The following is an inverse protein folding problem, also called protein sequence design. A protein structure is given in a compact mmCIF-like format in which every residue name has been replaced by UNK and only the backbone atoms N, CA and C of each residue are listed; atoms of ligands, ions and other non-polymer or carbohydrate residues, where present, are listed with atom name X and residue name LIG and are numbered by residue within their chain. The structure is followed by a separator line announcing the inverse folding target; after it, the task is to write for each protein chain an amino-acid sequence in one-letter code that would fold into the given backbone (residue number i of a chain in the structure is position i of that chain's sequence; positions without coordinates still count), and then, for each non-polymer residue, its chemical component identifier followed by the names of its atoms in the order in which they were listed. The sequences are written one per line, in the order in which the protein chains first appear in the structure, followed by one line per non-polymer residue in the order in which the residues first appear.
data_IF_221777922880
#
_entry.id   IF_221777922880
#
_cell.length_a   1.000
_cell.length_b   1.000
_cell.length_c   1.000
_cell.angle_alpha   90.00
_cell.angle_beta   90.00
_cell.angle_gamma   90.00
#
_symmetry.space_group_name_H-M   'P 1'
#
loop_
_entity.id
_entity.type
_entity.pdbx_description
1 polymer ?
#
# COMPACT_ATOMS: atom_id res chain seq x y z
N UNK A 1 -14.05 4.81 -80.21
CA UNK A 1 -14.44 4.03 -79.90
C UNK A 1 -13.48 3.44 -79.23
N UNK A 2 -13.27 2.27 -77.85
CA UNK A 2 -12.95 1.74 -77.07
C UNK A 2 -11.54 1.79 -76.84
N UNK A 3 -11.32 2.15 -75.20
CA UNK A 3 -11.17 1.46 -74.39
C UNK A 3 -9.89 0.35 -74.03
N UNK A 4 -9.33 0.60 -73.52
CA UNK A 4 -8.95 0.24 -71.97
C UNK A 4 -7.96 -1.49 -71.88
N UNK A 5 -7.02 -1.64 -70.71
CA UNK A 5 -7.08 -1.42 -69.79
C UNK A 5 -5.55 -1.50 -69.55
N UNK A 6 -4.99 -0.05 -68.77
CA UNK A 6 -3.87 -1.01 -67.86
C UNK A 6 -4.02 -1.06 -66.01
N UNK A 7 -3.49 -2.56 -65.81
CA UNK A 7 -3.53 -3.16 -64.11
C UNK A 7 -2.85 -2.16 -63.77
N UNK A 8 -2.99 -1.91 -62.79
CA UNK A 8 -2.68 -1.13 -61.36
C UNK A 8 -2.72 -2.13 -60.40
N UNK A 9 -1.97 -3.20 -59.61
CA UNK A 9 -2.46 -3.78 -58.84
C UNK A 9 -1.79 -2.60 -57.62
N UNK A 10 -2.83 -2.28 -56.89
CA UNK A 10 -2.95 -1.47 -55.72
C UNK A 10 -2.98 -2.69 -54.39
N UNK A 11 -1.93 -2.72 -53.88
CA UNK A 11 -1.35 -3.45 -52.44
C UNK A 11 -2.30 -3.10 -51.02
N UNK A 12 -3.38 -3.36 -50.82
CA UNK A 12 -3.55 -2.73 -49.62
C UNK A 12 -3.13 -3.40 -48.56
N UNK A 13 -2.40 -2.05 -47.78
CA UNK A 13 -1.78 -2.81 -46.45
C UNK A 13 -2.84 -2.84 -45.75
N UNK A 14 -3.12 -3.67 -44.89
CA UNK A 14 -4.19 -3.86 -43.88
C UNK A 14 -3.42 -2.96 -42.47
N UNK A 15 -4.05 -1.99 -42.02
CA UNK A 15 -3.32 -1.59 -40.94
C UNK A 15 -4.15 -2.77 -39.77
N UNK A 16 -3.62 -4.00 -38.76
CA UNK A 16 -4.29 -4.43 -38.03
C UNK A 16 -4.22 -3.18 -37.03
N UNK A 17 -5.57 -2.61 -36.93
CA UNK A 17 -5.84 -1.78 -35.36
C UNK A 17 -5.72 -2.91 -34.20
N UNK A 18 -4.60 -2.97 -33.53
CA UNK A 18 -4.54 -3.99 -32.29
C UNK A 18 -5.34 -2.74 -31.40
N UNK A 19 -6.66 -3.35 -31.15
CA UNK A 19 -7.47 -2.53 -30.06
C UNK A 19 -7.25 -3.47 -29.03
N UNK A 20 -6.19 -2.68 -27.82
CA UNK A 20 -5.93 -2.96 -26.53
C UNK A 20 -7.14 -3.20 -25.73
N UNK A 21 -7.74 -4.46 -25.82
CA UNK A 21 -8.60 -4.47 -24.85
C UNK A 21 -7.77 -4.32 -23.23
N UNK A 22 -8.26 -3.49 -23.02
CA UNK A 22 -7.67 -2.93 -21.22
C UNK A 22 -8.62 -4.36 -20.69
N UNK A 23 -8.08 -5.41 -20.59
CA UNK A 23 -8.36 -6.31 -19.38
C UNK A 23 -8.39 -5.65 -18.64
N UNK A 24 -9.71 -5.84 -17.37
CA UNK A 24 -9.44 -5.49 -16.01
C UNK A 24 -8.12 -5.91 -15.13
N UNK A 25 -7.50 -5.17 -14.42
CA UNK A 25 -6.13 -6.17 -13.57
C UNK A 25 -6.32 -7.54 -13.14
N UNK A 26 -5.89 -8.51 -13.96
CA UNK A 26 -5.90 -9.87 -13.91
C UNK A 26 -4.82 -10.01 -12.21
N UNK A 27 -6.18 -10.29 -11.60
CA UNK A 27 -6.03 -10.59 -10.18
C UNK A 27 -6.89 -11.01 -9.57
N UNK A 28 -6.28 -11.77 -8.54
CA UNK A 28 -7.17 -12.58 -7.39
C UNK A 28 -6.83 -12.51 -5.88
N UNK A 29 -7.66 -13.41 -5.12
CA UNK A 29 -7.72 -13.31 -3.70
C UNK A 29 -6.70 -14.81 -3.90
N UNK A 30 -5.98 -15.34 -3.25
CA UNK A 30 -5.33 -16.86 -3.18
C UNK A 30 -5.07 -17.26 -1.55
N UNK A 31 -5.30 -16.74 -0.80
CA UNK A 31 -5.72 -16.71 0.78
C UNK A 31 -5.92 -15.62 1.62
N UNK A 32 -7.03 -16.19 2.16
CA UNK A 32 -7.90 -15.02 3.11
C UNK A 32 -8.24 -16.04 4.75
N UNK A 33 -7.00 -15.67 5.27
CA UNK A 33 -7.37 -16.32 6.89
C UNK A 33 -8.23 -15.14 7.39
N UNK A 34 -9.42 -15.65 7.79
CA UNK A 34 -9.70 -14.59 8.18
C UNK A 34 -10.59 -14.95 9.82
N UNK A 35 -9.64 -14.74 11.22
CA UNK A 35 -9.99 -15.03 12.20
C UNK A 35 -9.06 -15.42 13.30
N UNK A 36 -9.55 -16.42 14.50
CA UNK A 36 -8.80 -16.98 15.42
C UNK A 36 -7.70 -17.84 15.01
N UNK A 37 -6.06 -17.51 14.94
CA UNK A 37 -5.48 -18.85 14.71
C UNK A 37 -5.19 -19.84 15.99
N UNK A 38 -5.15 -20.85 16.33
CA UNK A 38 -5.63 -21.71 17.54
C UNK A 38 -4.84 -22.46 18.14
N UNK A 39 -4.10 -23.21 18.98
CA UNK A 39 -3.33 -24.31 19.77
C UNK A 39 -3.47 -25.16 18.06
N UNK A 40 -4.47 -25.51 18.15
CA UNK A 40 -4.78 -26.64 16.93
C UNK A 40 -4.10 -26.75 15.56
N UNK A 41 -3.44 -25.29 15.63
CA UNK A 41 -3.01 -24.82 13.76
C UNK A 41 -1.51 -24.82 14.22
N UNK A 42 -1.02 -25.25 15.48
CA UNK A 42 0.48 -25.62 15.86
C UNK A 42 1.59 -24.24 15.01
N UNK A 43 0.91 -23.40 15.05
CA UNK A 43 1.73 -22.41 14.25
C UNK A 43 1.32 -22.10 12.74
N UNK A 44 0.38 -22.76 12.31
CA UNK A 44 0.41 -23.06 10.82
C UNK A 44 -1.28 -22.61 10.45
N UNK A 45 -1.59 -21.74 10.68
CA UNK A 45 -3.12 -21.43 9.61
C UNK A 45 -2.80 -21.95 8.37
N UNK A 46 -3.80 -22.71 7.69
CA UNK A 46 -3.47 -22.64 6.55
C UNK A 46 -4.93 -23.33 5.59
N UNK A 47 -5.00 -23.18 4.47
CA UNK A 47 -6.19 -24.07 3.57
C UNK A 47 -5.59 -25.19 3.23
N UNK A 48 -6.11 -26.15 2.47
CA UNK A 48 -6.12 -27.21 2.16
C UNK A 48 -7.41 -28.12 1.70
N UNK A 49 -7.69 -27.61 0.38
CA UNK A 49 -6.57 -27.32 -0.95
C UNK A 49 -6.47 -26.21 -0.95
N UNK A 50 -5.53 -25.08 -1.17
CA UNK A 50 -5.51 -23.75 -1.71
C UNK A 50 -6.75 -23.17 -2.50
N UNK A 51 -7.28 -21.64 -2.43
CA UNK A 51 -8.25 -21.03 -2.48
C UNK A 51 -8.46 -21.03 -3.90
N UNK A 52 -7.56 -20.23 -4.63
CA UNK A 52 -6.57 -20.18 -6.08
C UNK A 52 -5.60 -21.43 -5.84
N UNK A 53 -6.34 -22.60 -6.88
CA UNK A 53 -5.21 -23.91 -7.42
C UNK A 53 -5.11 -24.51 -8.83
N UNK A 54 -5.72 -23.38 -9.51
CA UNK A 54 -5.51 -23.79 -10.75
C UNK A 54 -4.14 -23.62 -11.61
N UNK A 55 -3.90 -23.54 -13.34
CA UNK A 55 -2.88 -23.23 -13.44
C UNK A 55 -2.50 -21.32 -13.52
N UNK A 56 -1.35 -21.15 -13.34
CA UNK A 56 -0.51 -19.72 -13.05
C UNK A 56 0.07 -19.23 -14.24
N UNK A 57 0.64 -20.14 -15.26
CA UNK A 57 1.28 -20.03 -16.30
C UNK A 57 0.22 -19.17 -17.49
N UNK A 58 -0.84 -20.24 -17.57
CA UNK A 58 -2.16 -20.29 -18.81
C UNK A 58 -3.84 -20.20 -18.23
N UNK A 59 -4.07 -19.41 -18.99
CA UNK A 59 -4.28 -17.93 -20.07
C UNK A 59 -3.54 -16.98 -19.71
N UNK A 60 -3.57 -17.10 -18.25
CA UNK A 60 -3.45 -15.34 -17.27
C UNK A 60 -1.95 -15.86 -16.30
N UNK A 61 -0.49 -15.25 -16.80
CA UNK A 61 0.43 -15.14 -16.53
C UNK A 61 0.82 -14.67 -14.92
N UNK A 62 0.01 -15.29 -13.15
CA UNK A 62 0.25 -15.36 -12.60
C UNK A 62 1.57 -15.83 -11.68
N UNK A 63 2.28 -16.37 -12.53
CA UNK A 63 3.83 -17.19 -12.05
C UNK A 63 4.54 -16.21 -12.14
N UNK A 64 4.79 -15.28 -12.65
CA UNK A 64 5.76 -13.98 -12.69
C UNK A 64 5.45 -12.77 -12.18
N UNK A 65 3.90 -12.91 -11.39
CA UNK A 65 3.31 -11.57 -10.36
C UNK A 65 3.70 -11.70 -9.47
N UNK A 66 3.31 -10.72 -8.59
CA UNK A 66 3.81 -9.88 -7.46
C UNK A 66 2.44 -10.44 -6.52
N UNK A 67 2.68 -10.59 -5.61
CA UNK A 67 1.59 -10.84 -4.67
C UNK A 67 1.49 -9.64 -3.59
N UNK A 68 0.35 -9.34 -3.14
CA UNK A 68 -0.34 -8.13 -2.33
C UNK A 68 -0.84 -8.68 -1.08
N UNK A 69 -0.21 -8.36 0.14
CA UNK A 69 -0.33 -9.01 1.46
C UNK A 69 -0.64 -7.88 2.22
N UNK A 70 -1.90 -8.02 3.29
CA UNK A 70 -2.37 -7.12 3.95
C UNK A 70 -2.46 -8.05 5.43
N UNK A 71 -1.99 -7.65 6.45
CA UNK A 71 -1.81 -8.48 7.82
C UNK A 71 -3.06 -7.09 8.52
N UNK A 72 -3.81 -7.91 9.51
CA UNK A 72 -4.29 -7.30 10.64
C UNK A 72 -4.40 -8.08 12.22
N UNK A 73 -3.73 -7.43 12.51
CA UNK A 73 -4.16 -8.18 14.30
C UNK A 73 -4.79 -7.90 14.90
N UNK A 74 -6.08 -8.68 15.39
CA UNK A 74 -7.03 -8.27 16.23
C UNK A 74 -7.06 -8.54 17.88
N UNK A 75 -6.38 -9.54 18.15
CA UNK A 75 -6.29 -9.89 19.35
C UNK A 75 -4.82 -11.21 19.80
N UNK A 76 -3.95 -10.69 20.42
CA UNK A 76 -3.36 -12.16 20.89
C UNK A 76 -3.23 -11.88 22.57
N UNK A 77 -3.23 -13.17 22.97
CA UNK A 77 -3.23 -13.38 24.71
C UNK A 77 -2.49 -12.28 25.50
N UNK A 78 -0.84 -13.16 25.07
CA UNK A 78 0.30 -11.42 25.43
C UNK A 78 0.82 -11.17 23.99
N UNK A 79 0.28 -10.16 23.72
CA UNK A 79 1.06 -9.29 22.52
C UNK A 79 2.39 -9.09 22.40
N UNK A 80 2.70 -9.54 21.54
CA UNK A 80 4.82 -9.96 21.31
C UNK A 80 4.77 -9.54 19.78
N UNK A 81 5.84 -9.39 19.73
CA UNK A 81 6.57 -8.74 18.18
C UNK A 81 6.91 -10.49 18.04
N UNK A 82 6.88 -10.75 16.08
CA UNK A 82 6.30 -11.69 16.19
C UNK A 82 6.49 -11.84 14.26
N UNK A 83 6.74 -12.69 14.01
CA UNK A 83 7.75 -13.18 11.99
C UNK A 83 6.62 -14.00 11.76
N UNK A 84 5.56 -13.07 10.64
CA UNK A 84 4.42 -13.88 9.53
C UNK A 84 5.28 -13.81 8.42
N UNK A 85 5.34 -15.61 7.54
CA UNK A 85 5.51 -15.79 6.68
C UNK A 85 4.17 -16.60 6.00
N UNK A 86 3.77 -16.34 4.52
CA UNK A 86 3.51 -16.69 3.74
C UNK A 86 4.28 -17.82 2.94
N UNK A 87 3.86 -19.74 2.72
CA UNK A 87 4.53 -20.39 2.29
C UNK A 87 3.18 -21.29 1.28
N UNK A 88 4.32 -21.82 0.19
CA UNK A 88 2.98 -22.68 -0.25
C UNK A 88 3.70 -24.08 -0.71
N UNK A 89 3.45 -25.02 -0.93
CA UNK A 89 3.69 -26.40 -0.86
C UNK A 89 2.81 -27.22 -2.56
N UNK A 90 3.81 -27.80 -2.96
CA UNK A 90 3.03 -28.66 -4.29
C UNK A 90 3.85 -29.77 -3.99
N UNK A 91 2.76 -31.17 -4.08
CA UNK A 91 3.50 -32.03 -4.87
C UNK A 91 4.59 -33.00 -5.58
N UNK A 92 5.28 -33.63 -5.04
CA UNK A 92 6.16 -34.04 -6.40
C UNK A 92 6.86 -35.31 -6.33
N UNK A 93 6.81 -36.42 -7.32
CA UNK A 93 7.34 -37.87 -6.94
C UNK A 93 7.04 -38.32 -5.82
N UNK A 94 5.90 -37.88 -5.54
CA UNK A 94 4.58 -38.82 -4.20
C UNK A 94 4.88 -37.99 -2.72
N UNK A 95 5.86 -37.24 -3.11
CA UNK A 95 5.83 -36.22 -1.80
C UNK A 95 5.23 -34.93 -2.09
N UNK A 96 4.56 -34.55 -1.17
CA UNK A 96 3.41 -33.33 -0.62
C UNK A 96 4.14 -32.43 0.42
N UNK A 97 5.46 -32.17 0.34
CA UNK A 97 6.05 -31.60 0.82
C UNK A 97 7.42 -30.95 0.16
N UNK A 98 7.52 -31.86 -1.32
CA UNK A 98 8.65 -31.93 -2.10
C UNK A 98 9.61 -30.24 -2.70
N UNK A 99 8.01 -29.36 -3.21
CA UNK A 99 8.22 -28.11 -3.46
C UNK A 99 7.80 -27.36 -2.27
N UNK A 100 8.22 -26.28 -1.81
CA UNK A 100 8.30 -25.42 -1.00
C UNK A 100 8.62 -23.99 -1.45
N UNK A 101 8.12 -22.70 -1.52
CA UNK A 101 7.99 -21.59 -1.55
C UNK A 101 7.25 -20.75 -0.43
N UNK A 102 8.28 -19.60 -0.29
CA UNK A 102 7.88 -18.53 1.33
C UNK A 102 8.25 -17.32 0.68
N UNK A 103 7.52 -16.43 1.11
CA UNK A 103 7.37 -14.75 1.12
C UNK A 103 8.57 -14.52 2.36
N UNK A 104 9.02 -13.10 2.06
CA UNK A 104 10.10 -13.01 2.84
C UNK A 104 9.61 -12.73 4.65
N UNK A 105 9.55 -12.67 5.71
CA UNK A 105 9.49 -12.93 6.74
C UNK A 105 8.89 -11.31 7.52
N UNK A 106 7.60 -10.97 7.80
CA UNK A 106 7.40 -9.93 8.01
C UNK A 106 7.02 -9.56 9.32
N UNK A 107 8.31 -8.48 9.77
CA UNK A 107 7.95 -8.50 11.48
C UNK A 107 6.78 -7.60 12.05
N UNK A 108 5.82 -7.80 13.01
CA UNK A 108 4.61 -7.70 13.20
C UNK A 108 4.28 -7.67 14.97
N UNK A 109 3.49 -6.73 15.73
CA UNK A 109 3.65 -7.13 16.74
C UNK A 109 1.72 -7.88 16.99
N UNK A 110 1.69 -8.83 17.91
CA UNK A 110 0.40 -8.96 18.22
C UNK A 110 -0.57 -8.43 18.85
N UNK A 111 -0.55 -7.11 18.91
CA UNK A 111 -1.11 -6.16 19.67
C UNK A 111 -2.37 -5.41 18.51
N UNK A 112 -3.65 -5.69 19.26
CA UNK A 112 -4.85 -5.44 18.60
C UNK A 112 -4.65 -3.91 17.94
N UNK A 113 -5.17 -3.92 16.19
CA UNK A 113 -5.20 -2.83 15.23
C UNK A 113 -3.65 -2.92 14.82
N UNK A 114 -2.51 -3.41 15.43
CA UNK A 114 -1.41 -4.23 14.69
C UNK A 114 -1.74 -4.17 13.16
N UNK A 115 -1.14 -3.41 11.81
CA UNK A 115 -1.43 -4.12 10.50
C UNK A 115 -0.53 -3.61 9.84
N UNK A 116 -0.18 -4.58 8.87
CA UNK A 116 1.17 -4.77 7.75
C UNK A 116 0.57 -5.05 6.31
N UNK A 117 0.87 -4.06 5.38
CA UNK A 117 0.85 -4.19 3.98
C UNK A 117 2.18 -4.36 3.38
N UNK A 118 2.86 -5.58 2.44
CA UNK A 118 3.55 -5.06 1.74
C UNK A 118 3.39 -6.27 0.62
N UNK A 119 4.19 -6.24 -0.45
CA UNK A 119 4.20 -6.81 -1.57
C UNK A 119 5.49 -7.36 -1.92
N UNK A 120 5.42 -8.44 -2.67
CA UNK A 120 6.99 -9.15 -3.21
C UNK A 120 6.63 -9.86 -4.59
N UNK A 121 7.71 -9.90 -5.44
CA UNK A 121 7.56 -10.63 -6.32
C UNK A 121 7.75 -11.65 -5.83
N UNK A 122 6.69 -12.89 -6.72
CA UNK A 122 6.98 -14.55 -6.80
C UNK A 122 8.21 -15.18 -7.17
N UNK A 123 9.51 -14.36 -8.28
CA UNK A 123 10.12 -14.70 -8.87
C UNK A 123 11.47 -14.48 -7.55
N UNK A 124 10.92 -13.55 -6.91
CA UNK A 124 12.19 -13.06 -5.27
C UNK A 124 11.70 -14.25 -3.95
N UNK A 125 10.62 -15.26 -4.26
CA UNK A 125 10.35 -15.55 -3.02
C UNK A 125 11.96 -17.58 -2.81
N UNK A 126 11.72 -17.03 -1.29
CA UNK A 126 12.57 -18.23 -0.88
C UNK A 126 11.82 -19.55 -1.52
N UNK A 127 12.81 -20.64 -2.21
CA UNK A 127 12.48 -21.72 -2.44
C UNK A 127 13.56 -23.11 -1.91
N UNK A 128 12.44 -23.44 -1.47
CA UNK A 128 12.98 -25.34 -0.74
C UNK A 128 14.11 -25.64 -1.79
N UNK A 129 15.91 -25.80 -0.95
CA UNK A 129 16.56 -27.08 -2.04
C UNK A 129 16.69 -26.15 -3.77
N UNK A 130 16.41 -24.92 -3.45
CA UNK A 130 16.28 -24.10 -4.77
C UNK A 130 15.40 -24.54 -6.00
N UNK A 131 14.60 -25.47 -5.21
CA UNK A 131 13.27 -26.05 -6.60
C UNK A 131 12.34 -25.15 -6.57
N UNK A 132 11.67 -25.05 -7.88
CA UNK A 132 10.79 -23.62 -8.00
C UNK A 132 9.68 -24.57 -7.79
N UNK A 133 8.32 -24.48 -7.13
CA UNK A 133 6.74 -24.48 -7.44
C UNK A 133 6.68 -24.58 -9.24
N UNK A 134 5.90 -25.58 -9.57
CA UNK A 134 5.48 -25.75 -10.87
C UNK A 134 4.18 -25.29 -11.10
N UNK A 135 4.20 -24.14 -11.73
CA UNK A 135 3.03 -22.82 -11.44
C UNK A 135 1.51 -23.54 -12.66
N UNK A 136 1.96 -24.14 -13.21
CA UNK A 136 1.23 -24.94 -14.46
C UNK A 136 0.60 -26.27 -13.75
N UNK A 137 1.11 -26.70 -12.46
CA UNK A 137 0.11 -27.42 -11.49
C UNK A 137 -0.61 -27.43 -10.25
N UNK A 138 -1.22 -27.85 -10.11
CA UNK A 138 -2.11 -28.04 -8.55
C UNK A 138 -1.02 -27.32 -7.63
N UNK A 139 -0.96 -27.35 -6.41
CA UNK A 139 -0.58 -26.58 -4.97
C UNK A 139 -1.21 -27.83 -4.18
N UNK A 140 -0.20 -28.37 -2.91
CA UNK A 140 -1.25 -29.11 -2.07
C UNK A 140 -1.48 -28.38 -0.91
N UNK A 141 -1.51 -27.29 -0.66
CA UNK A 141 -1.48 -26.43 0.46
C UNK A 141 -0.67 -25.21 0.67
N UNK A 142 -1.17 -24.24 0.87
CA UNK A 142 -0.68 -22.89 1.37
C UNK A 142 -1.33 -22.20 2.77
N UNK A 143 -0.48 -21.51 3.31
CA UNK A 143 -1.01 -21.32 5.01
C UNK A 143 0.39 -19.82 5.42
N UNK A 144 0.52 -19.57 6.84
CA UNK A 144 1.13 -18.37 7.27
C UNK A 144 1.51 -19.14 8.06
N UNK A 145 2.77 -19.34 8.19
CA UNK A 145 3.91 -19.23 9.09
C UNK A 145 4.17 -18.26 10.64
N UNK A 146 4.01 -19.33 12.21
CA UNK A 146 3.82 -17.90 12.96
C UNK A 146 5.17 -18.32 13.51
N UNK A 147 5.94 -17.44 13.20
CA UNK A 147 7.21 -17.38 14.25
C UNK A 147 7.73 -16.40 15.60
N UNK A 148 8.63 -16.55 15.91
CA UNK A 148 9.18 -15.68 17.21
C UNK A 148 9.73 -14.59 16.40
N UNK A 149 9.87 -13.32 17.06
CA UNK A 149 11.37 -12.37 16.27
C UNK A 149 12.15 -12.38 15.67
N UNK A 150 12.39 -13.61 16.35
CA UNK A 150 14.09 -14.46 15.72
C UNK A 150 13.92 -15.34 14.65
N UNK A 151 12.58 -15.24 13.86
CA UNK A 151 12.27 -16.45 13.07
C UNK A 151 12.64 -18.19 13.34
N UNK A 152 12.00 -18.34 14.36
CA UNK A 152 12.28 -19.69 15.19
C UNK A 152 10.78 -19.96 14.80
N UNK A 153 9.79 -20.85 15.14
CA UNK A 153 8.85 -21.86 15.58
C UNK A 153 7.99 -21.18 16.50
N UNK A 154 6.73 -21.26 17.00
CA UNK A 154 6.15 -20.84 17.87
C UNK A 154 5.15 -22.05 18.87
N UNK A 155 5.14 -23.08 18.01
CA UNK A 155 5.31 -24.43 18.60
C UNK A 155 6.16 -25.43 17.98
N UNK A 156 5.62 -27.17 18.73
CA UNK A 156 6.34 -28.00 18.09
C UNK A 156 5.81 -28.96 16.94
N UNK A 157 5.33 -27.72 15.88
CA UNK A 157 4.93 -28.39 14.41
C UNK A 157 6.40 -28.95 14.00
N UNK A 158 6.00 -30.17 13.62
CA UNK A 158 6.58 -31.80 13.40
C UNK A 158 8.14 -31.54 12.90
N UNK A 159 8.74 -31.36 13.27
CA UNK A 159 10.43 -31.13 13.08
C UNK A 159 11.01 -30.08 12.86
N UNK A 160 9.84 -29.42 13.18
CA UNK A 160 11.15 -27.78 13.36
C UNK A 160 11.76 -27.74 14.54
N UNK A 161 12.83 -26.92 14.57
CA UNK A 161 13.98 -26.67 15.86
C UNK A 161 13.02 -25.57 16.48
N UNK A 162 11.85 -25.90 17.56
CA UNK A 162 11.19 -25.25 18.30
C UNK A 162 11.53 -24.73 19.50
N UNK A 163 11.80 -23.47 19.75
CA UNK A 163 12.46 -23.23 21.61
C UNK A 163 11.38 -23.34 22.84
N UNK A 164 10.41 -24.30 22.59
CA UNK A 164 9.89 -24.27 23.95
C UNK A 164 8.97 -22.92 24.61
N UNK A 165 8.25 -22.43 23.23
CA UNK A 165 7.47 -21.10 23.62
C UNK A 165 6.23 -21.81 24.07
N UNK A 166 5.65 -20.92 25.37
CA UNK A 166 4.32 -21.42 26.08
C UNK A 166 3.40 -20.77 24.80
N UNK A 167 2.75 -22.07 24.38
CA UNK A 167 1.37 -22.03 23.21
C UNK A 167 0.09 -20.98 23.62
N UNK A 168 -0.21 -21.02 24.98
CA UNK A 168 -0.82 -20.22 25.58
C UNK A 168 -0.43 -18.43 25.78
N UNK A 169 0.88 -17.97 25.65
CA UNK A 169 0.93 -16.56 25.14
C UNK A 169 0.63 -16.33 23.68
N UNK A 170 0.72 -17.18 22.95
CA UNK A 170 0.35 -16.86 21.52
C UNK A 170 -1.04 -17.12 20.75
N UNK A 171 -2.17 -17.95 21.29
CA UNK A 171 -3.10 -18.38 20.85
C UNK A 171 -4.46 -18.44 21.77
N UNK A 172 -5.27 -17.86 21.58
CA UNK A 172 -5.69 -17.51 20.22
C UNK A 172 -5.21 -16.62 19.76
N UNK A 173 -4.73 -16.17 18.85
CA UNK A 173 -4.11 -14.99 17.81
C UNK A 173 -5.23 -14.92 16.58
N UNK A 174 -6.31 -14.00 17.11
CA UNK A 174 -7.14 -13.30 15.84
C UNK A 174 -6.67 -12.37 15.40
N UNK A 175 -6.73 -12.53 13.79
CA UNK A 175 -5.92 -12.08 12.55
C UNK A 175 -6.69 -12.06 11.40
N UNK A 176 -6.68 -10.70 10.66
CA UNK A 176 -6.87 -11.68 9.52
C UNK A 176 -5.58 -11.28 8.43
N UNK A 177 -5.26 -12.10 7.49
CA UNK A 177 -3.87 -12.24 6.51
C UNK A 177 -4.60 -12.17 5.19
N UNK A 178 -4.95 -11.46 4.56
CA UNK A 178 -5.13 -11.28 3.05
C UNK A 178 -3.93 -11.74 2.15
N UNK A 179 -4.13 -12.35 1.01
CA UNK A 179 -2.86 -12.62 -0.20
C UNK A 179 -3.62 -12.43 -1.67
N UNK A 180 -3.35 -11.19 -1.92
CA UNK A 180 -4.09 -10.94 -3.54
C UNK A 180 -2.59 -11.23 -4.58
N UNK A 181 -2.93 -12.23 -5.54
CA UNK A 181 -1.77 -11.91 -6.63
C UNK A 181 -2.35 -11.28 -7.37
N UNK A 182 -1.15 -10.49 -8.73
CA UNK A 182 -1.56 -9.46 -9.61
C UNK A 182 -0.66 -10.06 -10.05
N UNK A 183 -1.52 -10.40 -11.92
CA UNK A 183 -0.35 -11.24 -13.01
C UNK A 183 1.04 -10.20 -13.06
N UNK A 184 1.77 -11.03 -14.07
CA UNK A 184 2.79 -9.88 -14.54
C UNK A 184 1.76 -8.71 -15.57
N UNK A 185 2.41 -7.89 -15.92
CA UNK A 185 2.01 -6.49 -16.49
C UNK A 185 0.45 -5.84 -15.92
N UNK A 186 0.14 -6.20 -14.78
CA UNK A 186 -0.86 -5.64 -14.26
C UNK A 186 -1.05 -5.34 -13.18
N UNK A 187 -1.77 -4.23 -12.96
CA UNK A 187 -1.18 -3.20 -11.49
C UNK A 187 -2.06 -3.81 -10.54
N UNK A 188 -1.93 -3.69 -9.05
CA UNK A 188 -2.78 -3.85 -8.49
C UNK A 188 -3.98 -2.76 -7.98
N UNK A 189 -5.41 -3.33 -7.97
CA UNK A 189 -6.61 -2.36 -7.93
C UNK A 189 -7.07 -1.91 -6.78
N UNK A 190 -5.75 -2.43 -5.63
CA UNK A 190 -6.15 -1.51 -4.45
C UNK A 190 -7.15 -2.53 -3.71
N UNK A 191 -6.62 -2.07 -2.53
CA UNK A 191 -7.43 -3.08 -1.37
C UNK A 191 -8.37 -3.21 -0.70
N UNK A 192 -8.85 -1.85 -1.30
CA UNK A 192 -10.62 -1.44 -0.83
C UNK A 192 -11.71 -2.48 -1.85
N UNK A 193 -11.14 -3.68 -3.07
CA UNK A 193 -11.55 -4.14 -3.71
C UNK A 193 -11.51 -5.95 -2.94
N UNK A 194 -10.90 -5.72 -1.65
CA UNK A 194 -10.29 -6.96 -0.86
C UNK A 194 -11.29 -6.94 0.56
N UNK A 195 -11.24 -5.37 1.11
CA UNK A 195 -11.93 -4.96 2.43
C UNK A 195 -13.19 -5.41 2.07
N UNK A 196 -13.63 -6.14 3.39
CA UNK A 196 -15.26 -6.36 3.28
C UNK A 196 -15.87 -5.34 3.90
N UNK A 197 -16.86 -4.30 2.40
CA UNK A 197 -17.57 -3.57 2.87
C UNK A 197 -18.35 -4.39 4.10
N UNK A 198 -18.12 -3.36 5.44
CA UNK A 198 -18.78 -4.02 6.53
C UNK A 198 -19.95 -4.31 6.45
N UNK A 199 -20.42 -5.52 6.73
CA UNK A 199 -22.29 -6.04 7.02
C UNK A 199 -23.06 -4.56 7.55
N UNK A 200 -23.52 -3.65 7.08
CA UNK A 200 -24.26 -2.72 7.45
C UNK A 200 -25.54 -3.35 8.49
N UNK A 201 -25.22 -3.22 9.73
CA UNK A 201 -26.35 -3.10 10.91
C UNK A 201 -27.55 -3.71 10.39
N UNK A 202 -28.23 -4.93 10.96
CA UNK A 202 -29.15 -5.11 9.99
C UNK A 202 -30.44 -3.71 10.81
N UNK A 203 -31.35 -3.38 10.00
CA UNK A 203 -31.87 -2.18 10.34
C UNK A 203 -33.20 -2.73 10.88
N UNK A 204 -33.43 -2.27 12.45
CA UNK A 204 -34.18 -2.52 13.03
C UNK A 204 -36.08 -2.58 11.80
N UNK A 205 -36.83 -3.71 11.71
CA UNK A 205 -37.78 -3.59 11.36
C UNK A 205 -39.06 -2.65 11.99
N UNK A 206 -39.12 -1.68 13.07
CA UNK A 206 -40.12 -0.88 13.16
C UNK A 206 -39.80 0.27 12.70
N UNK A 207 -38.82 0.76 12.03
CA UNK A 207 -38.69 1.80 11.19
C UNK A 207 -39.32 2.08 9.61
N UNK A 208 -41.12 3.14 9.77
CA UNK A 208 -41.51 2.92 8.52
C UNK A 208 -40.36 3.63 7.70
N UNK A 209 -40.56 2.70 6.21
CA UNK A 209 -40.31 3.33 4.89
C UNK A 209 -40.92 4.70 4.91
N UNK A 210 -40.04 5.94 4.40
CA UNK A 210 -40.14 7.25 4.07
C UNK A 210 -40.83 6.92 2.86
N UNK A 211 -42.40 7.52 2.53
CA UNK A 211 -42.71 7.53 1.06
C UNK A 211 -42.05 8.77 0.01
N UNK A 212 -42.02 7.92 -1.24
CA UNK A 212 -41.46 8.83 -2.17
C UNK A 212 -41.51 10.36 -2.69
N UNK A 213 -40.80 11.09 -1.91
CA UNK A 213 -40.97 12.41 -2.65
C UNK A 213 -40.43 12.78 -3.81
N UNK A 214 -40.94 14.22 -4.37
CA UNK A 214 -41.02 14.03 -6.14
C UNK A 214 -39.27 14.75 -5.70
N UNK A 215 -38.45 14.70 -6.88
CA UNK A 215 -36.95 14.99 -6.67
C UNK A 215 -37.06 16.61 -6.91
N UNK A 216 -36.44 17.24 -5.58
CA UNK A 216 -36.41 18.69 -6.18
C UNK A 216 -34.60 18.70 -6.59
N UNK A 217 -34.76 19.72 -7.51
CA UNK A 217 -33.41 19.94 -8.37
C UNK A 217 -32.22 19.38 -7.40
N UNK A 218 -31.03 18.83 -7.46
CA UNK A 218 -30.19 18.64 -6.73
C UNK A 218 -29.69 20.18 -6.62
N UNK A 219 -29.19 20.14 -5.02
CA UNK A 219 -28.37 21.61 -4.44
C UNK A 219 -26.96 20.87 -5.45
N UNK A 220 -26.77 22.55 -6.20
CA UNK A 220 -25.69 23.02 -6.63
C UNK A 220 -23.89 22.49 -5.82
N UNK A 221 -23.46 21.61 -6.40
CA UNK A 221 -22.05 21.10 -5.01
C UNK A 221 -21.32 22.69 -4.29
N UNK A 222 -21.83 23.20 -3.13
CA UNK A 222 -21.01 24.68 -2.74
C UNK A 222 -19.75 23.80 -2.65
N UNK A 223 -18.22 24.82 -2.00
CA UNK A 223 -16.84 24.21 -2.14
C UNK A 223 -17.21 22.85 -0.95
N UNK A 224 -16.64 21.54 -1.43
CA UNK A 224 -16.41 20.59 -0.87
C UNK A 224 -16.10 21.07 0.88
N UNK A 225 -16.14 20.52 1.85
CA UNK A 225 -14.95 20.77 2.77
C UNK A 225 -13.83 20.37 2.99
N UNK A 226 -13.23 21.33 2.91
CA UNK A 226 -11.30 20.93 3.02
C UNK A 226 -11.21 19.94 3.97
N UNK A 227 -11.19 18.34 3.34
CA UNK A 227 -10.59 17.40 4.10
C UNK A 227 -9.04 17.65 5.21
N UNK A 228 -9.12 17.56 6.26
CA UNK A 228 -8.10 18.42 7.09
C UNK A 228 -6.91 17.68 6.95
N UNK A 229 -5.50 18.29 6.80
CA UNK A 229 -4.08 17.87 6.64
C UNK A 229 -3.51 16.37 7.48
N UNK A 230 -4.27 16.62 8.35
CA UNK A 230 -4.09 15.31 9.58
C UNK A 230 -3.51 15.57 10.45
N UNK A 231 -1.86 15.33 10.49
CA UNK A 231 -1.18 15.68 11.70
C UNK A 231 -0.41 17.36 11.02
N UNK A 232 0.01 17.56 9.68
CA UNK A 232 0.46 18.52 9.28
C UNK A 232 -0.32 19.72 9.16
N UNK A 233 0.53 20.90 8.96
CA UNK A 233 -0.37 22.02 8.75
C UNK A 233 -0.15 22.60 7.07
N UNK A 234 -1.04 23.35 6.52
CA UNK A 234 -0.20 23.75 5.20
C UNK A 234 0.28 23.19 4.21
N UNK A 235 -0.72 22.15 4.04
CA UNK A 235 -0.40 20.76 3.10
C UNK A 235 -0.19 21.23 1.82
N UNK A 236 -1.97 22.18 1.38
CA UNK A 236 -1.93 22.49 0.37
C UNK A 236 -1.49 23.87 0.05
N UNK A 237 -0.01 24.54 0.67
CA UNK A 237 0.62 25.79 0.12
C UNK A 237 -0.52 27.60 0.22
N UNK A 238 -1.72 26.90 0.60
CA UNK A 238 -2.47 28.61 0.57
C UNK A 238 -1.89 29.13 1.03
N UNK A 239 -1.66 29.08 2.34
CA UNK A 239 -0.72 29.98 2.82
C UNK A 239 0.66 30.27 2.75
N UNK A 240 1.21 30.31 1.56
CA UNK A 240 2.98 30.01 1.00
C UNK A 240 3.62 28.87 1.69
N UNK A 241 4.72 29.62 2.23
CA UNK A 241 5.54 28.61 2.58
C UNK A 241 5.35 28.39 4.51
N UNK A 242 4.04 29.16 5.06
CA UNK A 242 3.89 28.29 6.58
C UNK A 242 4.26 27.09 6.84
N UNK A 243 5.17 26.87 7.93
CA UNK A 243 5.11 25.50 8.62
C UNK A 243 6.39 24.71 7.92
N UNK A 244 6.47 25.05 6.46
CA UNK A 244 7.48 24.05 5.63
C UNK A 244 8.44 24.78 5.28
N UNK A 245 9.66 24.28 5.37
CA UNK A 245 11.30 24.57 5.00
C UNK A 245 11.69 24.11 4.13
N UNK A 246 12.69 24.83 3.37
CA UNK A 246 13.12 24.61 2.44
C UNK A 246 15.17 24.35 2.90
N UNK A 247 15.80 23.40 2.91
CA UNK A 247 17.08 23.25 3.50
C UNK A 247 18.00 23.00 1.97
N UNK A 248 19.24 23.36 1.60
CA UNK A 248 19.79 22.69 0.32
C UNK A 248 21.49 23.54 0.80
N UNK A 249 22.52 22.53 0.45
CA UNK A 249 23.72 22.59 0.58
C UNK A 249 24.40 22.55 -0.19
N UNK A 250 23.23 22.87 -1.44
CA UNK A 250 24.10 23.40 -2.94
C UNK A 250 23.34 25.00 -3.12
N UNK A 251 22.39 24.72 -4.64
CA UNK A 251 21.80 26.28 -4.94
C UNK A 251 20.02 25.74 -5.13
N UNK A 252 18.90 26.61 -4.59
CA UNK A 252 17.58 25.99 -5.11
C UNK A 252 17.10 27.28 -4.28
N UNK A 253 15.59 26.75 -4.62
CA UNK A 253 14.83 28.23 -3.61
C UNK A 253 13.22 27.35 -3.64
N UNK A 254 12.75 27.29 -2.75
CA UNK A 254 11.28 26.61 -2.55
C UNK A 254 10.39 27.93 -2.20
N UNK A 255 9.14 27.87 -3.36
CA UNK A 255 8.14 29.31 -3.31
C UNK A 255 6.62 28.69 -3.67
N UNK A 256 5.89 28.92 -2.59
CA UNK A 256 4.46 28.72 -3.47
C UNK A 256 3.91 29.67 -4.77
N UNK A 257 3.47 28.38 -5.29
CA UNK A 257 3.32 28.97 -6.97
C UNK A 257 1.93 28.83 -7.45
N UNK A 258 1.34 29.36 -8.49
CA UNK A 258 0.36 28.85 -9.05
C UNK A 258 0.31 28.23 -10.64
N UNK A 259 -0.66 27.62 -11.17
CA UNK A 259 -2.00 27.19 -10.29
C UNK A 259 -1.27 26.02 -9.92
N UNK A 260 -2.35 25.10 -8.49
CA UNK A 260 -1.79 24.73 -7.98
C UNK A 260 -2.52 22.77 -8.70
N UNK A 261 -2.74 22.17 -7.94
CA UNK A 261 -3.24 20.58 -8.59
C UNK A 261 -5.06 20.44 -8.39
N UNK A 262 -5.17 20.67 -9.53
CA UNK A 262 -7.16 20.71 -9.69
C UNK A 262 -7.93 21.41 -9.38
N UNK A 263 -7.23 22.74 -9.55
CA UNK A 263 -8.36 23.68 -9.19
C UNK A 263 -7.65 24.58 -7.96
N UNK A 264 -6.45 23.99 -6.96
CA UNK A 264 -5.82 24.43 -6.33
C UNK A 264 -5.03 25.98 -6.23
N UNK A 265 -5.55 26.69 -5.59
CA UNK A 265 -4.70 28.47 -6.26
C UNK A 265 -3.28 28.38 -5.64
N UNK A 266 -2.84 27.14 -5.34
CA UNK A 266 -1.43 26.97 -4.65
C UNK A 266 -0.76 26.26 -4.49
N UNK A 267 0.51 25.73 -5.00
CA UNK A 267 1.31 24.44 -4.82
C UNK A 267 2.72 24.52 -4.15
N UNK A 268 3.62 24.15 -4.00
CA UNK A 268 5.31 24.33 -3.84
C UNK A 268 5.88 23.75 -5.44
N UNK A 269 6.49 25.19 -5.79
CA UNK A 269 7.61 24.74 -6.67
C UNK A 269 9.25 24.50 -6.14
N UNK A 270 9.80 23.48 -6.06
CA UNK A 270 11.28 23.63 -5.32
C UNK A 270 12.16 23.62 -6.73
N UNK A 271 13.05 24.40 -6.79
CA UNK A 271 14.07 24.31 -8.24
C UNK A 271 15.51 24.31 -7.91
N UNK A 272 16.24 22.81 -8.39
CA UNK A 272 17.12 22.73 -7.85
C UNK A 272 18.20 23.44 -9.18
N UNK A 273 18.90 24.49 -8.06
CA UNK A 273 20.02 24.83 -9.28
C UNK A 273 21.31 24.23 -9.07
N UNK A 274 21.78 23.55 -8.67
CA UNK A 274 22.68 23.05 -8.18
C UNK A 274 22.51 22.49 -6.96
N UNK A 275 23.73 20.56 -7.48
CA UNK A 275 23.01 19.50 -6.56
C UNK A 275 24.43 20.05 -5.49
N UNK A 276 23.61 19.23 -4.16
CA UNK A 276 23.84 19.45 -2.59
C UNK A 276 23.92 17.67 -2.40
N UNK A 277 24.71 17.47 -1.01
CA UNK A 277 24.14 16.14 -0.35
C UNK A 277 22.82 15.81 0.24
N UNK A 278 22.76 17.43 0.66
CA UNK A 278 21.24 17.39 1.15
C UNK A 278 20.07 18.73 0.28
N UNK A 279 19.52 18.61 0.61
CA UNK A 279 18.12 19.11 -0.51
C UNK A 279 17.04 18.33 0.10
N UNK A 280 16.25 19.01 0.68
CA UNK A 280 14.73 18.50 1.43
C UNK A 280 13.76 20.06 1.51
N UNK A 281 12.36 19.71 1.38
CA UNK A 281 11.49 20.24 1.73
C UNK A 281 10.80 18.91 3.01
N UNK A 282 10.48 20.52 3.86
CA UNK A 282 10.22 19.84 5.47
C UNK A 282 9.46 20.33 5.93
N UNK A 283 8.37 19.68 7.10
CA UNK A 283 7.83 20.12 8.06
C UNK A 283 8.22 19.00 9.24
N UNK A 284 8.31 20.19 10.39
CA UNK A 284 8.91 19.51 12.13
C UNK A 284 7.56 19.20 12.62
N UNK A 285 7.81 19.15 14.07
CA UNK A 285 7.37 19.07 15.23
C UNK A 285 6.06 18.39 15.04
N UNK A 286 5.78 17.66 14.13
CA UNK A 286 4.79 16.34 14.15
C UNK A 286 4.10 15.58 15.06
N UNK A 287 2.97 15.51 15.69
CA UNK A 287 2.73 15.03 16.55
C UNK A 287 2.32 13.11 16.21
N UNK A 288 3.26 12.11 16.29
CA UNK A 288 2.85 10.99 16.10
C UNK A 288 2.43 9.69 17.19
N UNK A 289 1.16 9.12 17.39
CA UNK A 289 0.82 8.09 18.23
C UNK A 289 1.71 7.28 17.64
N UNK A 290 2.48 6.13 18.41
CA UNK A 290 3.56 4.86 18.12
C UNK A 290 2.62 4.07 18.32
N UNK A 291 3.16 3.23 17.58
CA UNK A 291 2.58 1.56 16.89
C UNK A 291 1.51 2.15 15.63
N UNK A 292 1.18 3.19 15.53
CA UNK A 292 -0.55 3.60 14.58
C UNK A 292 -0.20 3.84 13.34
N UNK A 293 -0.91 3.39 12.55
CA UNK A 293 -0.85 3.50 10.44
C UNK A 293 -1.59 4.88 10.16
N UNK A 294 -0.83 5.42 9.56
CA UNK A 294 -0.78 6.38 8.97
C UNK A 294 -0.76 6.24 7.42
N UNK A 295 -1.67 7.22 6.78
CA UNK A 295 -1.35 7.56 4.79
C UNK A 295 -0.91 8.53 4.85
N UNK A 296 -0.12 8.81 4.09
CA UNK A 296 0.47 10.01 3.29
C UNK A 296 0.23 10.10 2.24
N UNK A 297 -0.68 10.95 1.98
CA UNK A 297 -1.24 11.56 0.18
C UNK A 297 -0.10 12.75 0.07
N UNK A 298 -0.44 13.14 -1.42
CA UNK A 298 0.47 14.34 -2.05
C UNK A 298 0.30 14.00 -3.66
N UNK A 299 0.40 15.03 -4.44
CA UNK A 299 0.58 15.64 -5.67
C UNK A 299 1.35 16.01 -5.89
N UNK A 300 2.06 15.26 -6.93
CA UNK A 300 3.72 15.94 -7.07
C UNK A 300 3.79 15.86 -8.81
N UNK A 301 4.54 16.56 -9.22
CA UNK A 301 5.99 16.20 -10.59
C UNK A 301 6.65 16.69 -10.40
N UNK A 302 7.68 16.41 -11.06
CA UNK A 302 9.41 17.44 -11.48
C UNK A 302 9.40 17.59 -12.80
N UNK A 303 9.82 18.46 -13.22
CA UNK A 303 10.16 19.05 -14.77
C UNK A 303 10.64 18.17 -15.65
N UNK A 304 11.58 17.36 -15.35
CA UNK A 304 12.12 16.16 -16.30
C UNK A 304 11.59 14.91 -15.90
N UNK A 305 10.70 14.26 -15.14
CA UNK A 305 10.80 13.06 -14.81
C UNK A 305 11.24 12.40 -13.58
N UNK A 306 12.48 13.39 -13.22
CA UNK A 306 12.97 13.09 -11.76
C UNK A 306 12.68 12.53 -10.58
N UNK A 307 13.00 11.89 -10.34
CA UNK A 307 11.67 11.06 -8.87
C UNK A 307 12.31 12.05 -7.69
N UNK A 308 12.12 11.53 -6.12
CA UNK A 308 12.22 11.91 -5.13
C UNK A 308 12.50 10.79 -4.18
N UNK A 309 12.36 11.44 -2.83
CA UNK A 309 12.30 10.59 -2.00
C UNK A 309 11.74 11.00 -0.84
N UNK A 310 10.97 10.38 0.07
CA UNK A 310 10.05 10.85 1.40
C UNK A 310 10.91 9.71 2.90
N UNK A 311 11.00 10.75 3.96
CA UNK A 311 10.98 10.06 5.17
C UNK A 311 9.76 10.70 6.39
N UNK A 312 10.13 10.04 6.98
CA UNK A 312 9.72 10.38 8.00
C UNK A 312 10.26 10.34 9.35
N UNK A 313 11.28 11.15 10.27
CA UNK A 313 12.52 10.69 11.41
C UNK A 313 11.91 11.82 12.20
N UNK A 314 13.16 11.51 13.50
CA UNK A 314 13.78 12.94 14.17
C UNK A 314 14.50 13.77 13.27
N UNK A 315 14.12 15.08 13.54
CA UNK A 315 14.79 16.14 13.17
C UNK A 315 16.23 16.19 13.14
N UNK A 316 16.82 15.65 14.35
CA UNK A 316 17.92 15.58 15.26
C UNK A 316 18.34 14.02 15.42
N UNK A 317 20.00 14.33 15.56
CA UNK A 317 20.73 13.13 16.40
C UNK A 317 19.72 12.26 17.38
N UNK A 318 19.62 10.81 17.20
CA UNK A 318 20.36 9.89 16.07
C UNK A 318 19.61 9.80 14.85
N UNK A 319 18.48 10.26 14.46
CA UNK A 319 17.68 10.87 13.25
C UNK A 319 16.82 9.38 13.12
N UNK A 320 16.24 8.76 14.45
CA UNK A 320 15.51 7.80 14.26
C UNK A 320 14.49 7.93 13.55
N UNK A 321 14.25 6.88 12.28
CA UNK A 321 13.30 7.02 11.53
C UNK A 321 11.87 6.42 12.05
N UNK A 322 10.83 7.01 11.61
CA UNK A 322 9.50 6.99 12.34
C UNK A 322 8.42 6.03 11.08
N UNK A 323 8.71 5.53 10.02
CA UNK A 323 7.95 4.50 9.43
C UNK A 323 8.71 4.87 7.98
N UNK A 324 9.00 5.99 7.78
CA UNK A 324 9.07 5.93 5.91
C UNK A 324 10.91 6.35 6.26
N UNK A 325 11.95 6.06 5.47
CA UNK A 325 13.16 5.96 5.75
C UNK A 325 13.20 5.76 3.64
N UNK A 326 13.27 6.75 3.43
CA UNK A 326 14.03 7.43 1.64
C UNK A 326 13.61 6.11 0.62
N UNK A 327 11.79 6.58 0.84
CA UNK A 327 10.94 5.65 0.93
C UNK A 327 11.15 6.61 -1.12
N UNK A 328 11.02 5.69 -2.16
CA UNK A 328 11.32 6.79 -3.50
C UNK A 328 10.33 6.59 -4.01
N UNK A 329 10.10 7.75 -4.68
CA UNK A 329 8.49 8.28 -5.14
C UNK A 329 8.79 8.33 -6.79
N UNK A 330 8.75 7.47 -7.88
CA UNK A 330 8.21 7.73 -8.77
C UNK A 330 7.48 8.67 -9.65
N UNK A 331 8.30 9.76 -10.22
CA UNK A 331 7.69 10.98 -11.03
C UNK A 331 7.77 10.81 -12.09
N UNK A 332 6.90 11.67 -12.87
CA UNK A 332 6.37 11.79 -13.98
C UNK A 332 6.57 13.66 -14.15
N UNK A 333 6.53 13.63 -15.66
CA UNK A 333 6.39 15.37 -16.25
C UNK A 333 5.14 15.82 -16.11
N UNK A 334 4.22 15.08 -15.35
CA UNK A 334 2.42 15.63 -14.72
C UNK A 334 2.40 15.52 -13.57
N UNK A 335 0.97 16.07 -13.16
CA UNK A 335 0.75 16.19 -12.13
C UNK A 335 0.04 14.25 -11.64
N UNK A 336 0.58 13.75 -10.87
CA UNK A 336 0.30 12.64 -10.28
C UNK A 336 0.16 12.42 -9.01
N UNK A 337 -1.09 11.77 -8.29
CA UNK A 337 -1.46 11.57 -6.96
C UNK A 337 -0.57 10.27 -6.71
N UNK A 338 -0.02 10.51 -5.56
CA UNK A 338 1.42 9.79 -4.71
C UNK A 338 0.01 8.94 -2.96
N UNK A 339 -0.01 7.89 -2.63
CA UNK A 339 -0.25 7.19 -1.31
C UNK A 339 0.71 6.46 -0.93
N UNK A 340 1.04 6.69 0.23
CA UNK A 340 1.93 5.51 1.28
C UNK A 340 1.51 5.35 2.05
N UNK A 341 1.15 4.50 2.46
CA UNK A 341 0.53 3.71 3.96
C UNK A 341 1.74 3.57 4.58
N UNK A 342 1.77 3.81 5.61
CA UNK A 342 3.14 3.22 6.94
C UNK A 342 2.75 2.98 8.07
N UNK A 343 3.17 2.44 8.91
CA UNK A 343 2.66 2.16 10.49
C UNK A 343 4.23 2.90 10.82
N UNK A 344 3.88 3.42 12.43
CA UNK A 344 4.97 4.24 13.03
C UNK A 344 5.72 3.31 14.10
N UNK A 345 7.04 3.46 13.78
CA UNK A 345 8.26 2.23 14.33
C UNK A 345 9.31 2.89 15.09
N UNK A 346 9.75 2.38 16.22
CA UNK A 346 11.22 2.78 16.68
C UNK A 346 10.95 3.66 17.98
N UNK A 347 9.51 4.08 18.41
CA UNK A 347 9.06 4.59 19.53
C UNK A 347 8.36 3.88 20.24
N UNK A 348 7.81 4.20 21.18
CA UNK A 348 6.62 3.09 22.09
C UNK A 348 5.32 4.27 23.34
N UNK A 349 5.54 5.72 22.94
CA UNK A 349 4.92 6.66 23.37
C UNK A 349 4.79 7.72 22.47
N UNK A 350 3.23 8.39 22.48
CA UNK A 350 3.18 9.72 21.71
C UNK A 350 4.63 10.91 21.72
N UNK A 351 4.89 11.00 20.13
CA UNK A 351 5.97 11.63 19.83
C UNK A 351 5.78 13.20 19.31
N UNK A 352 6.55 14.16 19.86
CA UNK A 352 5.75 15.82 19.17
C UNK A 352 7.45 16.05 17.98
N UNK A 353 8.03 15.25 18.24
CA UNK A 353 9.28 15.30 17.24
C UNK A 353 9.32 15.39 15.79
N UNK A 354 8.41 14.69 14.85
CA UNK A 354 8.30 13.82 13.97
C UNK A 354 8.63 15.24 12.85
N UNK A 355 9.10 14.43 11.90
CA UNK A 355 9.91 15.35 10.51
C UNK A 355 9.38 14.54 9.44
N UNK A 356 8.45 15.31 8.73
CA UNK A 356 8.39 14.40 7.12
C UNK A 356 9.01 15.34 5.91
N UNK A 357 9.42 14.75 5.49
CA UNK A 357 10.81 15.06 4.23
C UNK A 357 10.94 14.60 2.97
N UNK A 358 10.56 15.46 2.15
CA UNK A 358 10.90 15.25 0.97
C UNK A 358 12.53 15.47 0.56
N UNK A 359 12.94 14.34 0.05
CA UNK A 359 14.49 14.59 -0.10
C UNK A 359 14.71 14.15 -1.55
N UNK A 360 15.42 15.30 -2.22
CA UNK A 360 15.96 15.37 -3.77
C UNK A 360 17.47 15.04 -3.71
N UNK A 361 18.56 15.04 -3.05
CA UNK A 361 19.48 15.05 -3.29
C UNK A 361 20.02 13.79 -4.46
N UNK A 362 19.15 12.87 -3.96
CA UNK A 362 19.95 11.37 -4.87
C UNK A 362 19.28 11.47 -6.28
N UNK A 363 18.36 11.99 -6.66
CA UNK A 363 17.52 11.90 -7.65
C UNK A 363 16.96 12.68 -8.55
N UNK A 364 17.93 14.12 -7.89
CA UNK A 364 17.90 15.28 -8.82
C UNK A 364 18.67 15.52 -9.73
N UNK A 365 18.43 16.40 -11.04
CA UNK A 365 19.43 16.99 -11.58
C UNK A 365 19.27 18.40 -11.70
N UNK A 366 20.49 19.41 -11.93
CA UNK A 366 20.57 20.51 -12.17
C UNK A 366 19.69 21.17 -13.09
N UNK A 367 19.02 21.75 -12.64
CA UNK A 367 17.82 22.51 -13.58
C UNK A 367 16.36 22.19 -13.15
N UNK A 368 16.39 20.50 -12.41
CA UNK A 368 15.16 20.53 -11.84
C UNK A 368 14.08 21.23 -11.27
N UNK A 369 12.96 21.30 -11.44
CA UNK A 369 11.56 21.89 -10.60
C UNK A 369 10.48 20.55 -10.46
N UNK A 370 10.31 20.89 -9.16
CA UNK A 370 9.46 19.70 -8.55
C UNK A 370 8.44 20.40 -8.50
N UNK A 371 6.86 20.05 -8.42
CA UNK A 371 5.84 20.72 -7.49
C UNK A 371 5.20 19.82 -6.85
N UNK A 372 4.71 20.22 -5.83
CA UNK A 372 4.06 18.85 -4.90
C UNK A 372 2.82 19.87 -4.78
N UNK A 373 1.72 19.29 -4.07
CA UNK A 373 0.87 19.92 -3.96
C UNK A 373 -0.26 19.03 -2.59
N UNK A 374 -1.37 19.25 -2.01
CA UNK A 374 -2.07 18.51 -1.27
C UNK A 374 -1.28 17.55 -0.12
N UNK A 375 -0.56 17.94 0.41
CA UNK A 375 0.07 17.18 0.91
C UNK A 375 -0.56 16.99 2.55
N UNK A 376 -0.87 15.36 2.62
CA UNK A 376 -1.92 15.17 3.52
C UNK A 376 -1.16 13.78 4.57
N UNK A 377 -0.75 13.87 5.78
CA UNK A 377 -0.88 12.91 6.95
C UNK A 377 -1.76 12.42 7.79
N UNK A 378 -2.54 11.40 7.77
CA UNK A 378 -3.40 11.26 8.54
C UNK A 378 -3.42 9.80 9.24
N UNK A 379 -4.04 9.63 10.07
CA UNK A 379 -3.86 7.83 10.65
C UNK A 379 -4.82 7.40 10.01
N UNK A 380 -4.64 6.02 9.93
CA UNK A 380 -5.65 5.52 9.47
C UNK A 380 -7.17 5.35 10.08
N UNK A 381 -7.14 5.34 11.31
CA UNK A 381 -8.57 5.39 11.90
C UNK A 381 -9.03 7.06 11.31
N UNK A 382 -8.84 7.90 11.34
CA UNK A 382 -9.48 9.66 11.46
C UNK A 382 -9.86 9.59 9.54
N UNK A 383 -9.08 8.85 8.73
CA UNK A 383 -10.26 8.46 7.25
C UNK A 383 -11.46 7.54 7.12
N UNK A 384 -11.78 6.65 8.37
CA UNK A 384 -12.87 5.98 8.46
C UNK A 384 -14.49 6.47 9.26
N UNK A 385 -13.53 8.04 9.18
CA UNK A 385 -14.85 8.52 10.07
C UNK A 385 -16.16 9.04 9.16
N UNK A 386 -16.93 8.87 9.20
CA UNK A 386 -18.08 9.72 8.45
C UNK A 386 -18.29 11.12 8.72
N UNK A 387 -18.41 12.01 7.57
CA UNK A 387 -18.51 13.12 8.02
C UNK A 387 -19.72 13.40 8.72
N UNK A 388 -19.01 14.28 10.21
CA UNK A 388 -20.12 14.04 11.14
C UNK A 388 -21.36 15.59 10.26
N UNK A 389 -22.88 15.27 10.16
CA UNK A 389 -23.61 16.15 9.33
C UNK A 389 -23.76 17.18 10.83
N UNK A 390 -22.97 18.68 10.07
CA UNK A 390 -22.80 19.65 10.48
C UNK A 390 -25.00 20.20 11.05
N UNK A 391 -25.02 20.02 11.65
CA UNK A 391 -26.23 20.84 12.24
C UNK A 391 -25.85 21.40 13.57
N UNK A 392 -25.59 22.54 13.55
CA UNK A 392 -25.89 23.59 14.51
C UNK A 392 -27.01 24.48 14.31
N UNK A 393 -28.02 24.11 13.86
CA UNK A 393 -29.11 25.07 14.21
C UNK A 393 -29.55 25.75 15.41
N UNK A 394 -29.12 26.88 15.87
CA UNK A 394 -29.84 27.48 17.09
C UNK A 394 -31.40 27.45 16.61
N UNK A 395 -32.00 27.36 18.07
CA UNK A 395 -33.26 27.96 18.53
C UNK A 395 -32.70 29.07 20.17
#
# INVERSE_FOLDING_TARGET
MRSGKHITTTTLVALSFWAATCLSAAEMKVFDWNGPASESNRGFPHDQPPLQNGDWETPINYAEGTFHIRIEIRSQPVPQSMKLQFCIWQEKDGNKFELETCTKQQLIVGSEGATLIHSQAIADMWKKGGKPIEWHRARHRVGVAIKTQDGTPVSDYQGWNWNGEDPKAWYPLDFRYTVVVVSKDSEFSGWENYLEKGSEEPTDPSDPEPEPVDPEPEPVPGPEPERGFGVLSNGGFEKGMESWKFYTNGSGSALATSPGYDGSSKCVSVAIDSLGSNIQLNQSGLELAAYQDYRLTFDAYSSTGSDLRVSLAKPDSPYTVYGLNRVTVELSSSWQSHSIDFSTMNFNSKVADGRLFFWFANDARPGDVYYIDNVRLVRAAEMSLPLAPSNLMVR
#
